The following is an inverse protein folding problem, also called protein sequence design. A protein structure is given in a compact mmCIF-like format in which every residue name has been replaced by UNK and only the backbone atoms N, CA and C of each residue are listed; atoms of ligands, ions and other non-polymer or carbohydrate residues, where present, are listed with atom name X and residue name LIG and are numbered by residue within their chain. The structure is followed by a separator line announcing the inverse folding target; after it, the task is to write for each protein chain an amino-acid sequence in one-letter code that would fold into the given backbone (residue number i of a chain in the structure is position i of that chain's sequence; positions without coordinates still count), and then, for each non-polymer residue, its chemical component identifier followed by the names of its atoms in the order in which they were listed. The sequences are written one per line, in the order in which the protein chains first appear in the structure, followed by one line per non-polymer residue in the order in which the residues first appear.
data_IF_281378008987
#
_entry.id   IF_281378008987
#
_cell.length_a   1.000
_cell.length_b   1.000
_cell.length_c   1.000
_cell.angle_alpha   90.00
_cell.angle_beta   90.00
_cell.angle_gamma   90.00
#
_symmetry.space_group_name_H-M   'P 1'
#
loop_
_entity.id
_entity.type
_entity.pdbx_description
1 polymer ?
#
# COMPACT_ATOMS: atom_id res chain seq x y z
N UNK A 1 -2.82 -13.11 7.72
CA UNK A 1 -1.28 -12.76 6.99
C UNK A 1 -1.08 -11.93 7.85
N UNK A 2 -0.16 -12.32 8.99
CA UNK A 2 0.78 -11.21 9.91
C UNK A 2 2.00 -12.26 10.21
N UNK A 3 2.80 -12.41 8.97
CA UNK A 3 4.20 -13.18 9.08
C UNK A 3 4.98 -12.07 8.58
N UNK A 4 5.89 -11.18 9.19
CA UNK A 4 7.08 -10.37 8.74
C UNK A 4 6.81 -9.25 8.23
N UNK A 5 6.74 -8.20 8.92
CA UNK A 5 6.63 -6.94 7.99
C UNK A 5 8.05 -6.25 7.19
N UNK A 6 9.02 -6.99 7.33
CA UNK A 6 10.16 -6.97 6.98
C UNK A 6 10.92 -7.17 5.36
N UNK A 7 10.37 -8.21 4.63
CA UNK A 7 10.45 -8.17 3.28
C UNK A 7 9.12 -8.05 2.44
N UNK A 8 8.36 -6.49 3.11
CA UNK A 8 7.02 -6.59 1.77
C UNK A 8 7.70 -6.06 0.79
N UNK A 9 7.05 -6.66 -0.60
CA UNK A 9 7.25 -6.22 -1.98
C UNK A 9 6.08 -5.12 -2.58
N UNK A 10 6.56 -4.93 -3.14
CA UNK A 10 5.13 -3.05 -3.92
C UNK A 10 4.27 -4.60 -4.46
N UNK A 11 5.26 -6.01 -4.84
CA UNK A 11 3.80 -6.89 -5.61
C UNK A 11 2.56 -7.33 -5.02
N UNK A 12 3.19 -7.78 -3.13
CA UNK A 12 2.73 -7.79 -2.34
C UNK A 12 1.32 -6.64 -2.03
N UNK A 13 2.03 -5.15 -2.00
CA UNK A 13 0.95 -4.64 -1.87
C UNK A 13 -0.28 -4.15 -2.38
N UNK A 14 0.02 -4.56 -4.24
CA UNK A 14 -0.20 -4.80 -5.31
C UNK A 14 -1.50 -5.45 -5.27
N UNK A 15 -1.22 -6.83 -4.78
CA UNK A 15 -2.07 -7.95 -4.22
C UNK A 15 -3.06 -7.59 -3.42
N UNK A 16 -2.68 -6.85 -2.30
CA UNK A 16 -3.53 -6.54 -1.27
C UNK A 16 -5.00 -5.32 -1.76
N UNK A 17 -3.97 -4.36 -2.33
CA UNK A 17 -4.50 -3.47 -2.93
C UNK A 17 -5.63 -3.94 -4.10
N UNK A 18 -5.51 -4.70 -5.34
CA UNK A 18 -6.57 -5.25 -5.52
C UNK A 18 -7.75 -5.96 -5.09
N UNK A 19 -7.49 -6.74 -3.90
CA UNK A 19 -8.47 -7.22 -3.29
C UNK A 19 -9.20 -6.56 -2.53
N UNK A 20 -9.01 -4.98 -2.34
CA UNK A 20 -9.78 -4.16 -1.27
C UNK A 20 -10.36 -3.21 -2.45
N UNK A 21 -10.19 -3.67 -4.06
CA UNK A 21 -10.54 -2.14 -4.60
C UNK A 21 -9.60 -0.92 -4.50
N UNK A 22 -8.66 -0.74 -3.78
CA UNK A 22 -7.57 0.54 -3.59
C UNK A 22 -7.05 0.73 -5.41
N UNK A 23 -7.03 2.12 -5.25
CA UNK A 23 -6.66 2.33 -7.34
C UNK A 23 -4.77 2.61 -6.69
N UNK A 24 -4.02 1.56 -8.11
CA UNK A 24 -2.88 1.88 -7.51
C UNK A 24 -2.48 2.73 -8.80
N UNK A 25 -1.90 4.03 -8.71
CA UNK A 25 -1.52 4.86 -9.84
C UNK A 25 0.35 4.51 -9.94
N UNK A 26 1.01 4.18 -10.83
CA UNK A 26 2.63 4.30 -11.13
C UNK A 26 2.79 5.69 -12.44
N UNK A 27 3.26 6.33 -11.35
CA UNK A 27 3.52 7.70 -12.71
C UNK A 27 5.30 7.84 -13.11
N UNK A 28 5.70 6.85 -13.68
CA UNK A 28 6.90 6.90 -14.72
C UNK A 28 8.08 6.84 -13.40
N UNK A 29 7.88 7.40 -11.95
CA UNK A 29 8.81 7.08 -11.52
C UNK A 29 9.31 6.32 -10.49
N UNK A 30 9.50 6.53 -9.23
CA UNK A 30 10.56 4.71 -8.45
C UNK A 30 9.18 5.02 -7.29
N UNK A 31 7.56 5.22 -6.92
CA UNK A 31 7.20 5.12 -6.23
C UNK A 31 5.46 4.75 -7.12
N UNK A 32 4.71 4.20 -6.23
CA UNK A 32 3.50 4.02 -6.01
C UNK A 32 2.84 4.31 -5.35
N UNK A 33 1.34 4.85 -5.80
CA UNK A 33 0.17 5.55 -4.80
C UNK A 33 -0.72 4.59 -4.73
N UNK A 34 -0.82 4.79 -3.31
CA UNK A 34 -2.23 3.88 -3.54
C UNK A 34 -3.42 4.73 -3.16
N UNK A 35 -4.64 4.72 -3.48
CA UNK A 35 -5.81 5.55 -3.41
C UNK A 35 -6.93 4.81 -2.97
N UNK A 36 -7.69 5.38 -2.24
CA UNK A 36 -9.35 4.86 -2.17
C UNK A 36 -10.73 6.15 -2.47
N UNK A 37 -11.52 6.30 -2.98
CA UNK A 37 -12.39 6.90 -2.87
C UNK A 37 -12.83 6.93 -1.23
N UNK A 38 -12.95 6.10 -0.29
CA UNK A 38 -13.96 6.10 1.10
C UNK A 38 -12.58 6.52 1.65
N UNK A 39 -11.41 6.68 1.18
CA UNK A 39 -10.48 7.19 2.60
C UNK A 39 -9.87 8.42 1.81
N UNK A 40 -9.93 9.67 2.78
CA UNK A 40 -9.03 11.09 2.76
C UNK A 40 -7.55 10.49 2.60
N UNK A 41 -6.96 9.37 2.66
CA UNK A 41 -6.01 9.40 2.50
C UNK A 41 -5.30 8.89 1.35
N UNK A 42 -4.02 8.91 0.92
CA UNK A 42 -3.18 8.79 0.01
C UNK A 42 -1.65 8.04 0.25
N UNK A 43 -1.72 7.33 0.00
CA UNK A 43 -0.72 6.85 0.60
C UNK A 43 0.67 6.39 -1.24
N UNK A 44 2.42 6.94 -0.66
CA UNK A 44 3.00 7.01 -1.53
C UNK A 44 4.00 6.15 -0.97
N UNK A 45 4.68 4.64 -1.54
CA UNK A 45 5.37 3.97 -1.40
C UNK A 45 6.36 3.79 -2.74
N UNK A 46 7.97 3.54 -1.88
CA UNK A 46 9.07 3.69 -2.67
C UNK A 46 9.23 2.17 -3.69
N UNK A 47 8.92 1.47 -4.52
CA UNK A 47 9.13 0.06 -4.94
C UNK A 47 10.76 -0.45 -5.10
N UNK A 48 11.54 0.38 -4.62
CA UNK A 48 13.09 0.27 -4.56
C UNK A 48 13.40 -0.74 -3.31
N UNK A 49 13.93 -1.71 -3.39
CA UNK A 49 13.81 -2.81 -1.72
C UNK A 49 14.89 -2.00 -0.69
N UNK A 50 15.01 -2.10 0.20
CA UNK A 50 13.50 -3.14 0.73
C UNK A 50 12.67 -1.70 1.34
N UNK A 51 11.33 -2.31 1.48
CA UNK A 51 10.06 -1.20 1.16
C UNK A 51 10.39 -0.90 3.09
N UNK A 52 10.52 0.28 3.38
CA UNK A 52 10.84 0.18 4.83
C UNK A 52 9.23 0.09 5.70
N UNK A 53 9.03 -0.24 6.66
CA UNK A 53 8.20 -0.61 7.93
C UNK A 53 6.77 0.49 7.89
N UNK A 54 7.41 1.80 7.18
CA UNK A 54 6.53 2.81 8.06
C UNK A 54 5.49 2.67 7.24
N UNK A 55 6.02 2.87 5.54
CA UNK A 55 5.46 2.71 3.95
C UNK A 55 4.04 1.38 4.42
N UNK A 56 4.64 0.19 5.09
CA UNK A 56 3.49 -0.58 5.16
C UNK A 56 2.58 -0.14 6.42
N UNK A 57 2.94 0.13 7.42
CA UNK A 57 2.17 0.84 8.56
C UNK A 57 1.30 1.85 7.73
N UNK A 58 1.36 2.85 7.13
CA UNK A 58 0.98 4.18 6.15
C UNK A 58 -0.03 3.14 5.53
N UNK A 59 0.08 2.11 4.61
CA UNK A 59 -0.94 1.21 4.13
C UNK A 59 -1.60 0.83 4.77
N UNK A 60 -1.51 0.55 5.86
CA UNK A 60 -2.46 -0.38 6.77
C UNK A 60 -3.57 0.39 6.90
N UNK A 61 -3.04 1.50 7.05
CA UNK A 61 -3.78 2.82 7.74
C UNK A 61 -4.62 3.28 6.94
N UNK A 62 -4.61 3.08 5.29
CA UNK A 62 -5.54 3.57 4.12
C UNK A 62 -6.32 2.34 4.19
N UNK A 63 -6.15 1.02 4.75
CA UNK A 63 -6.89 -0.13 4.45
C UNK A 63 -7.89 0.32 5.62
N UNK A 64 -7.71 0.26 7.01
CA UNK A 64 -8.28 0.86 8.33
C UNK A 64 -9.71 2.05 7.56
N UNK A 65 -9.30 2.77 7.33
CA UNK A 65 -10.18 4.11 6.64
C UNK A 65 -11.27 3.54 5.86
N UNK A 66 -11.29 2.64 4.82
CA UNK A 66 -12.00 1.62 4.32
C UNK A 66 -12.38 0.37 4.89
N UNK A 67 -12.25 0.56 6.21
CA UNK A 67 -12.99 -1.05 6.40
C UNK A 67 -12.68 -2.27 6.32
N UNK A 68 -11.17 -2.25 5.71
CA UNK A 68 -11.08 -3.45 5.22
C UNK A 68 -10.58 -4.22 6.06
N UNK A 69 -10.98 -5.01 6.79
CA UNK A 69 -10.59 -5.64 8.13
C UNK A 69 -10.75 -7.19 7.80
#
# INVERSE_FOLDING_TARGET
MRLNPRDWRIEDLNTVARRYGVDVRKTGGSHFVFLHPQADLAVTIPFKRPIKLVYGVQFLALLDEIGAN
#
